data_IF_317224050997
#
_entry.id   IF_317224050997
#
_cell.length_a   1.000
_cell.length_b   1.000
_cell.length_c   1.000
_cell.angle_alpha   90.00
_cell.angle_beta   90.00
_cell.angle_gamma   90.00
#
_symmetry.space_group_name_H-M   'P 1'
#
loop_
_entity.id
_entity.type
_entity.pdbx_description
1 polymer ?
#
# COMPACT_ATOMS: atom_id res chain seq x y z
N UNK A 1 0.74 -11.33 11.38
CA UNK A 1 1.15 -10.87 10.13
C UNK A 1 1.26 -9.26 9.82
N UNK A 2 0.73 -8.79 10.79
CA UNK A 2 0.54 -6.82 10.55
C UNK A 2 1.56 -6.21 11.08
N UNK A 3 2.63 -7.06 11.57
CA UNK A 3 4.21 -6.50 12.18
C UNK A 3 4.82 -6.84 10.99
N UNK A 4 4.79 -7.71 10.34
CA UNK A 4 5.39 -8.37 9.30
C UNK A 4 4.98 -7.03 8.03
N UNK A 5 4.12 -6.71 7.87
CA UNK A 5 3.75 -5.75 6.52
C UNK A 5 3.74 -4.23 7.01
N UNK A 6 3.71 -4.14 8.86
CA UNK A 6 4.18 -2.86 8.81
C UNK A 6 5.83 -2.35 8.78
N UNK A 7 6.65 -3.21 9.16
CA UNK A 7 8.00 -3.08 8.97
C UNK A 7 8.57 -2.80 7.60
N UNK A 8 7.95 -3.71 6.95
CA UNK A 8 7.99 -4.05 5.39
C UNK A 8 7.98 -2.53 5.06
N UNK A 9 6.17 -2.35 4.85
CA UNK A 9 6.17 -1.13 4.14
C UNK A 9 7.03 0.09 4.80
N UNK A 10 7.52 0.33 6.35
CA UNK A 10 8.12 1.76 6.44
C UNK A 10 9.57 1.31 5.69
N UNK A 11 10.09 -0.47 5.41
CA UNK A 11 11.91 -0.31 5.33
C UNK A 11 11.96 -0.16 3.85
N UNK A 12 10.49 -0.74 3.08
CA UNK A 12 10.86 0.26 1.13
C UNK A 12 10.34 1.09 1.11
N UNK A 13 9.47 2.24 1.82
CA UNK A 13 9.39 3.46 1.78
C UNK A 13 10.55 4.26 1.90
N UNK A 14 11.15 3.93 2.93
CA UNK A 14 12.43 4.63 3.46
C UNK A 14 13.50 3.77 2.45
N UNK A 15 13.17 3.24 1.52
CA UNK A 15 14.36 2.91 0.32
C UNK A 15 15.50 1.22 0.56
N UNK A 16 14.67 1.30 2.05
CA UNK A 16 15.32 -0.18 2.31
C UNK A 16 14.84 -1.27 1.56
N UNK A 17 15.91 -2.59 1.94
CA UNK A 17 15.22 -4.14 1.90
C UNK A 17 14.62 -4.74 2.98
N UNK A 18 13.60 -5.51 3.13
CA UNK A 18 13.73 -6.54 4.14
C UNK A 18 14.54 -7.87 3.99
N UNK A 19 15.42 -8.06 4.63
CA UNK A 19 15.61 -9.61 4.63
C UNK A 19 15.28 -10.57 5.97
N UNK A 20 13.99 -11.40 5.27
CA UNK A 20 13.54 -11.90 6.29
C UNK A 20 14.04 -13.49 6.78
N UNK A 21 14.54 -13.66 7.86
CA UNK A 21 15.07 -14.61 8.58
C UNK A 21 13.85 -15.96 9.35
N UNK A 22 14.20 -17.66 8.82
CA UNK A 22 13.63 -18.19 9.62
C UNK A 22 14.54 -19.15 10.11
N UNK A 23 14.15 -19.94 10.86
CA UNK A 23 15.02 -21.09 11.75
C UNK A 23 14.52 -22.40 11.69
N UNK A 24 15.14 -23.44 10.93
CA UNK A 24 14.07 -24.70 10.64
C UNK A 24 14.38 -25.50 11.65
N UNK A 25 13.96 -25.98 12.41
CA UNK A 25 13.84 -27.30 13.39
C UNK A 25 15.42 -28.14 13.06
N UNK A 26 15.74 -28.62 14.20
CA UNK A 26 17.22 -29.81 13.94
C UNK A 26 16.66 -30.75 13.02
N UNK A 27 15.65 -31.26 12.39
CA UNK A 27 15.59 -32.27 11.13
C UNK A 27 15.34 -31.36 9.69
N UNK A 28 15.89 -30.36 9.93
CA UNK A 28 15.57 -29.12 8.96
C UNK A 28 14.33 -28.83 7.98
N UNK A 29 13.19 -29.06 9.06
CA UNK A 29 11.68 -28.65 8.84
C UNK A 29 11.42 -27.51 9.08
N UNK A 30 10.36 -26.38 8.47
CA UNK A 30 10.11 -25.18 8.61
C UNK A 30 8.91 -25.46 9.41
N UNK A 31 9.02 -24.78 10.77
CA UNK A 31 7.57 -24.90 12.00
C UNK A 31 6.70 -24.10 11.32
N UNK A 32 5.74 -24.82 11.06
CA UNK A 32 4.20 -24.60 10.81
C UNK A 32 4.05 -22.93 10.80
N UNK A 33 4.08 -22.51 11.55
CA UNK A 33 3.72 -21.04 11.71
C UNK A 33 4.52 -19.91 11.03
N UNK A 34 6.14 -20.36 10.88
CA UNK A 34 6.91 -19.96 9.43
C UNK A 34 6.41 -19.70 8.53
N UNK A 35 5.98 -21.12 8.06
CA UNK A 35 5.39 -21.33 6.91
C UNK A 35 4.10 -20.54 6.33
N UNK A 36 2.95 -20.54 7.53
CA UNK A 36 2.04 -19.84 7.61
C UNK A 36 1.86 -18.21 7.07
N UNK A 37 3.05 -17.84 8.00
CA UNK A 37 3.43 -16.50 7.71
C UNK A 37 4.12 -16.00 5.89
N UNK A 38 4.71 -16.84 6.22
CA UNK A 38 5.79 -16.73 4.08
C UNK A 38 4.61 -16.94 3.68
N UNK A 39 3.62 -17.65 3.54
CA UNK A 39 2.14 -17.99 2.58
C UNK A 39 1.23 -16.74 2.56
N UNK A 40 1.51 -16.20 3.91
CA UNK A 40 0.29 -15.07 4.00
C UNK A 40 1.49 -14.15 3.15
N UNK A 41 2.72 -13.82 3.67
CA UNK A 41 2.83 -12.64 2.84
C UNK A 41 3.33 -12.69 1.50
N UNK A 42 3.36 -13.81 0.86
CA UNK A 42 3.62 -14.11 -0.58
C UNK A 42 2.08 -13.96 -1.15
N UNK A 43 0.89 -14.46 -0.41
CA UNK A 43 -0.06 -14.06 -1.04
C UNK A 43 -0.89 -12.56 -0.92
N UNK A 44 -0.04 -11.75 -0.07
CA UNK A 44 -0.50 -9.93 0.04
C UNK A 44 0.86 -9.45 -0.74
N UNK A 45 2.06 -10.36 -1.35
CA UNK A 45 2.70 -9.48 -2.36
C UNK A 45 2.39 -9.52 -3.78
N UNK A 46 1.59 -11.28 -4.21
CA UNK A 46 0.83 -11.50 -5.15
C UNK A 46 0.12 -10.49 -5.71
N UNK A 47 -0.64 -9.84 -4.64
CA UNK A 47 -1.21 -8.72 -5.14
C UNK A 47 -0.99 -6.95 -5.52
N UNK A 48 0.09 -7.43 -4.28
CA UNK A 48 0.57 -5.82 -4.14
C UNK A 48 1.65 -5.62 -4.26
N UNK A 49 2.19 -6.68 -5.55
CA UNK A 49 3.46 -6.32 -5.47
C UNK A 49 4.38 -5.81 -6.82
N UNK A 50 3.32 -4.76 -7.79
CA UNK A 50 3.48 -3.74 -8.57
C UNK A 50 4.02 -2.63 -7.55
N UNK A 51 3.29 -1.83 -6.15
CA UNK A 51 4.07 -0.93 -5.97
C UNK A 51 5.33 -1.22 -4.68
N UNK A 52 5.02 -2.74 -4.84
CA UNK A 52 6.79 -2.87 -4.37
C UNK A 52 7.93 -3.14 -5.06
N UNK A 53 8.03 -4.53 -5.92
CA UNK A 53 9.47 -4.66 -6.66
C UNK A 53 9.52 -3.52 -7.92
N UNK A 54 10.80 -3.13 -7.38
CA UNK A 54 11.53 -2.16 -8.52
C UNK A 54 10.79 -0.83 -8.63
N UNK A 55 9.88 -0.71 -7.08
CA UNK A 55 9.95 0.50 -6.58
C UNK A 55 10.75 1.38 -5.79
N UNK A 56 10.40 2.75 -5.52
CA UNK A 56 11.26 3.67 -4.78
C UNK A 56 10.91 4.66 -3.90
N UNK A 57 11.83 5.17 -3.37
CA UNK A 57 11.24 5.84 -2.08
C UNK A 57 11.02 7.25 -3.38
N UNK A 58 9.14 7.17 -2.18
CA UNK A 58 9.08 8.67 -3.08
C UNK A 58 9.16 10.03 -1.87
N UNK A 59 9.16 10.97 -2.41
CA UNK A 59 9.46 12.09 -1.55
C UNK A 59 8.87 12.21 -0.83
N UNK A 60 7.68 11.92 -0.34
CA UNK A 60 6.99 11.34 0.97
C UNK A 60 6.99 10.60 1.21
N UNK A 61 7.77 9.82 2.38
CA UNK A 61 7.69 8.35 2.96
C UNK A 61 6.94 7.75 3.69
N UNK A 62 5.94 8.84 4.42
CA UNK A 62 4.85 9.26 5.69
C UNK A 62 3.87 9.92 5.11
N UNK A 63 2.37 9.16 5.25
CA UNK A 63 1.52 10.46 5.14
C UNK A 63 1.48 11.24 6.68
N UNK A 64 1.22 12.74 6.32
CA UNK A 64 1.50 12.92 7.81
C UNK A 64 -0.34 13.74 8.01
N UNK A 65 -1.17 13.20 7.22
CA UNK A 65 -2.46 13.32 7.70
C UNK A 65 -2.91 11.67 8.52
N UNK A 66 -2.66 10.91 7.95
CA UNK A 66 -3.29 9.69 8.23
C UNK A 66 -1.94 8.53 9.09
N UNK A 67 -1.72 8.39 10.09
CA UNK A 67 -0.89 7.57 10.62
C UNK A 67 -0.87 6.33 9.47
N UNK A 68 0.31 5.42 9.90
CA UNK A 68 0.06 3.71 9.31
C UNK A 68 -0.20 4.00 7.80
N UNK A 69 0.04 5.06 6.87
CA UNK A 69 0.17 5.30 5.46
C UNK A 69 1.58 5.44 4.95
N UNK A 70 2.07 4.55 4.00
CA UNK A 70 3.86 4.89 3.56
C UNK A 70 3.43 4.21 2.16
N UNK A 71 3.91 5.08 1.73
CA UNK A 71 4.24 5.66 0.22
C UNK A 71 5.54 5.21 -0.50
N UNK A 72 5.58 4.61 -1.68
CA UNK A 72 6.53 3.94 -2.81
C UNK A 72 6.11 4.45 -3.82
N UNK A 73 7.31 4.68 -4.79
CA UNK A 73 6.70 5.31 -6.16
C UNK A 73 7.32 4.21 -7.77
N UNK A 74 6.93 4.49 -8.46
CA UNK A 74 7.93 3.27 -9.34
C UNK A 74 7.21 3.95 -10.99
N UNK A 75 8.14 4.36 -11.72
CA UNK A 75 7.97 4.71 -13.42
C UNK A 75 6.87 4.03 -13.75
N UNK A 76 5.60 4.27 -14.83
CA UNK A 76 4.71 4.10 -14.80
C UNK A 76 4.70 3.91 -16.33
N UNK A 77 4.20 3.19 -17.11
CA UNK A 77 4.94 2.68 -18.70
C UNK A 77 4.40 3.92 -19.27
N UNK A 78 3.51 5.04 -19.32
CA UNK A 78 3.24 5.99 -20.01
C UNK A 78 4.33 7.13 -19.50
N UNK A 79 5.58 6.51 -19.36
CA UNK A 79 6.78 8.18 -18.95
C UNK A 79 6.55 9.12 -17.81
N UNK A 80 5.08 8.35 -17.15
CA UNK A 80 4.42 9.16 -15.78
C UNK A 80 5.07 8.30 -14.62
N UNK A 81 4.43 9.09 -13.27
CA UNK A 81 5.13 8.41 -12.29
C UNK A 81 3.99 7.65 -11.33
N UNK A 82 3.93 6.61 -10.90
CA UNK A 82 2.98 5.74 -10.23
C UNK A 82 3.44 5.64 -8.88
N UNK A 83 2.21 6.55 -7.81
CA UNK A 83 3.03 6.34 -6.13
C UNK A 83 1.92 5.77 -5.70
N UNK A 84 1.87 4.46 -4.53
CA UNK A 84 1.44 3.70 -4.15
C UNK A 84 1.17 3.67 -2.91
N UNK A 85 -0.02 4.02 -2.47
CA UNK A 85 0.13 4.45 -1.09
C UNK A 85 -0.40 3.06 -0.14
N UNK A 86 0.13 2.66 0.33
CA UNK A 86 0.09 1.58 1.61
C UNK A 86 -0.47 1.74 2.63
N UNK A 87 -1.78 1.30 2.81
CA UNK A 87 -2.65 1.80 4.58
C UNK A 87 -2.74 0.05 4.87
N UNK A 88 -2.24 0.81 5.85
CA UNK A 88 -2.28 -0.74 7.32
C UNK A 88 -3.16 -0.84 8.24
N UNK A 89 -3.99 0.13 8.49
CA UNK A 89 -5.13 0.10 9.14
C UNK A 89 -6.40 1.03 8.19
N UNK A 90 -7.50 -0.27 8.27
CA UNK A 90 -8.87 0.60 7.98
C UNK A 90 -9.35 1.77 8.84
N UNK A 91 -9.90 2.60 8.01
CA UNK A 91 -10.28 3.86 9.23
C UNK A 91 -12.20 3.62 9.08
N UNK A 92 -12.20 3.92 10.40
CA UNK A 92 -13.63 3.56 11.28
C UNK A 92 -14.65 4.56 10.81
N UNK A 93 -14.43 5.64 9.67
CA UNK A 93 -15.17 6.14 9.15
C UNK A 93 -15.06 6.05 7.74
N UNK A 94 -14.60 4.78 7.25
CA UNK A 94 -14.31 4.87 5.72
C UNK A 94 -14.00 5.43 4.70
N UNK A 95 -12.82 6.60 5.42
CA UNK A 95 -12.63 7.42 4.61
C UNK A 95 -11.44 7.39 5.01
N UNK A 96 -10.16 7.55 3.52
CA UNK A 96 -8.90 8.00 4.04
C UNK A 96 -8.64 8.98 3.60
N UNK A 97 -8.17 9.62 4.27
CA UNK A 97 -7.46 11.35 4.08
C UNK A 97 -5.59 11.25 3.74
N UNK A 98 -5.52 11.41 2.99
CA UNK A 98 -4.35 11.49 2.17
C UNK A 98 -4.12 13.06 2.60
N UNK A 99 -2.92 13.34 3.00
CA UNK A 99 -1.99 15.21 3.09
C UNK A 99 -1.10 15.17 2.28
N UNK A 100 -0.29 14.35 2.00
CA UNK A 100 0.51 14.32 0.98
C UNK A 100 1.00 14.02 -0.45
N UNK A 101 -0.48 13.52 -1.30
CA UNK A 101 -0.67 13.54 -2.51
C UNK A 101 -1.28 14.92 -2.78
N UNK A 102 -0.92 15.82 -4.07
CA UNK A 102 -1.61 17.12 -4.44
C UNK A 102 -2.49 16.59 -5.64
N UNK A 103 -3.46 15.98 -6.02
CA UNK A 103 -4.64 15.57 -7.01
C UNK A 103 -4.36 16.94 -8.57
N UNK A 104 -4.38 16.50 -9.37
CA UNK A 104 -4.63 16.92 -10.67
C UNK A 104 -5.99 16.67 -11.00
N UNK A 105 -6.38 17.78 -12.42
CA UNK A 105 -7.61 17.05 -12.67
C UNK A 105 -7.72 16.09 -13.49
N UNK A 106 -6.80 15.27 -13.53
CA UNK A 106 -6.08 13.97 -14.47
C UNK A 106 -5.82 12.37 -13.65
N UNK A 107 -6.20 13.44 -12.07
CA UNK A 107 -6.05 12.22 -11.11
C UNK A 107 -6.43 10.82 -11.31
N UNK A 108 -6.17 9.78 -11.62
CA UNK A 108 -6.92 8.23 -11.42
C UNK A 108 -6.55 8.28 -9.64
N UNK A 109 -7.41 7.06 -9.15
CA UNK A 109 -6.66 6.42 -8.31
C UNK A 109 -7.76 4.80 -8.17
N UNK A 110 -6.76 3.81 -8.20
CA UNK A 110 -7.50 2.51 -7.80
C UNK A 110 -6.78 1.73 -7.05
N UNK A 111 -7.33 0.59 -6.20
CA UNK A 111 -6.77 -0.09 -5.05
C UNK A 111 -6.58 -1.43 -5.69
N UNK A 112 -5.24 -1.79 -5.78
CA UNK A 112 -5.29 -3.41 -6.31
C UNK A 112 -5.34 -4.35 -5.98
N UNK A 113 -6.06 -4.99 -6.64
CA UNK A 113 -6.84 -6.57 -6.18
C UNK A 113 -8.32 -6.01 -6.21
N UNK A 114 -8.29 -5.08 -6.41
CA UNK A 114 -9.93 -4.38 -6.78
C UNK A 114 -10.48 -4.33 -8.01
N UNK A 115 -11.37 -4.82 -8.61
CA UNK A 115 -12.00 -4.20 -9.63
C UNK A 115 -12.96 -2.77 -9.88
N UNK A 116 -13.45 -2.97 -8.64
CA UNK A 116 -14.26 -1.62 -8.84
C UNK A 116 -13.81 -0.41 -8.62
N UNK A 117 -14.62 0.93 -8.64
CA UNK A 117 -14.23 1.80 -8.74
C UNK A 117 -14.10 2.64 -7.61
N UNK A 118 -12.73 3.25 -6.93
CA UNK A 118 -12.60 3.72 -5.66
C UNK A 118 -12.94 6.00 -6.07
N UNK A 119 -13.87 5.82 -4.60
CA UNK A 119 -13.91 7.46 -5.26
C UNK A 119 -13.34 8.17 -4.48
N UNK A 120 -12.72 9.58 -5.01
CA UNK A 120 -12.04 10.41 -4.27
C UNK A 120 -12.25 11.43 -4.75
N UNK A 121 -12.23 12.57 -3.33
CA UNK A 121 -12.37 14.45 -3.72
C UNK A 121 -10.61 14.42 -3.07
N UNK A 122 -10.67 15.98 -3.78
CA UNK A 122 -9.57 16.78 -3.38
C UNK A 122 -10.10 16.92 -2.17
N UNK A 123 -8.88 17.16 -1.29
CA UNK A 123 -8.27 18.18 -0.08
C UNK A 123 -8.72 19.41 -0.29
N UNK A 124 -9.12 19.84 1.37
CA UNK A 124 -9.13 21.58 1.50
C UNK A 124 -8.11 22.03 0.72
N UNK A 125 -8.49 23.43 -0.31
CA UNK A 125 -7.31 24.08 -1.28
C UNK A 125 -6.14 23.36 -1.72
N UNK A 126 -6.88 22.51 -2.56
CA UNK A 126 -6.29 21.42 -3.30
C UNK A 126 -5.18 21.07 -3.00
N UNK A 127 -4.39 20.46 -1.48
CA UNK A 127 -3.88 20.12 -0.95
C UNK A 127 -4.23 18.69 -0.26
N UNK A 128 -3.86 17.19 -0.56
CA UNK A 128 -4.31 16.21 -0.18
C UNK A 128 -5.18 16.02 -0.85
N UNK A 129 -5.76 14.70 -0.48
CA UNK A 129 -6.93 13.80 -0.85
C UNK A 129 -7.88 12.66 0.10
N UNK A 130 -8.86 12.86 -0.51
CA UNK A 130 -9.70 11.78 0.29
C UNK A 130 -10.34 10.95 -0.57
N UNK A 131 -10.34 9.32 0.31
CA UNK A 131 -10.76 8.22 -0.70
C UNK A 131 -11.71 8.05 0.28
N UNK A 132 -13.17 7.28 -0.53
CA UNK A 132 -14.01 6.66 -0.06
C UNK A 132 -13.99 5.29 -0.14
N UNK A 133 -14.35 4.89 0.70
CA UNK A 133 -14.33 2.90 1.46
C UNK A 133 -15.33 2.37 1.29
N UNK A 134 -16.03 3.39 1.82
CA UNK A 134 -17.72 2.58 2.64
C UNK A 134 -18.94 1.67 1.19
N UNK A 135 -18.21 1.78 -0.17
CA UNK A 135 -18.73 0.68 -1.17
C UNK A 135 -18.01 -0.62 -1.63
N UNK A 136 -17.03 -0.28 -0.50
CA UNK A 136 -16.33 -2.19 -0.95
C UNK A 136 -16.55 -2.87 0.09
N UNK A 137 -16.83 -4.00 -0.76
CA UNK A 137 -18.08 -5.20 0.20
C UNK A 137 -16.94 -6.21 0.55
N UNK A 138 -16.23 -6.38 1.99
CA UNK A 138 -15.86 -7.10 2.81
C UNK A 138 -15.25 -8.72 1.27
N UNK A 139 -15.98 -9.53 0.96
CA UNK A 139 -15.57 -10.12 0.20
C UNK A 139 -14.90 -10.13 -1.20
N UNK A 140 -14.76 -8.50 -1.43
CA UNK A 140 -14.01 -8.22 -2.70
C UNK A 140 -12.52 -7.39 -2.12
N UNK A 141 -12.67 -7.20 -0.56
CA UNK A 141 -11.15 -6.80 0.01
C UNK A 141 -10.04 -7.60 -0.72
N UNK A 142 -9.14 -7.04 -1.02
CA UNK A 142 -7.95 -8.01 -2.06
C UNK A 142 -7.03 -8.58 -0.40
N UNK A 143 -7.52 -8.62 0.39
CA UNK A 143 -6.45 -8.26 1.53
C UNK A 143 -7.02 -8.32 2.87
N UNK A 144 -6.76 -8.85 3.90
CA UNK A 144 -7.14 -9.04 5.14
C UNK A 144 -6.59 -7.90 6.26
N UNK A 145 -5.20 -7.64 5.80
CA UNK A 145 -3.87 -6.99 6.53
C UNK A 145 -3.71 -5.68 6.50
N UNK A 146 -3.28 -5.65 5.07
CA UNK A 146 -3.26 -4.20 4.39
C UNK A 146 -3.75 -4.03 2.94
N UNK A 147 -3.48 -2.74 2.62
CA UNK A 147 -4.15 -2.30 1.19
C UNK A 147 -3.61 -1.79 0.35
N UNK A 148 -3.15 -1.57 -0.92
CA UNK A 148 -2.20 -0.59 -1.82
C UNK A 148 -3.26 -0.10 -2.60
N UNK A 149 -3.50 1.57 -2.31
CA UNK A 149 -3.63 2.28 -3.48
C UNK A 149 -2.59 2.95 -4.85
N UNK A 150 -2.88 2.70 -5.99
CA UNK A 150 -2.45 3.08 -7.14
C UNK A 150 -2.92 4.43 -7.29
N UNK A 151 -2.15 5.49 -7.36
CA UNK A 151 -2.43 7.10 -7.67
C UNK A 151 -1.55 7.62 -8.80
N UNK A 152 -1.89 8.09 -9.89
CA UNK A 152 -1.03 8.66 -11.60
C UNK A 152 -1.73 9.92 -11.26
N UNK A 153 -0.74 10.72 -12.08
CA UNK A 153 -1.21 12.23 -12.63
C UNK A 153 -1.26 13.25 -11.73
N UNK A 154 -0.75 12.47 -10.48
CA UNK A 154 -0.77 13.22 -9.16
C UNK A 154 0.35 14.56 -9.65
N UNK A 155 0.29 15.89 -8.87
CA UNK A 155 0.99 17.31 -9.50
C UNK A 155 2.15 17.41 -8.78
N UNK A 156 2.56 16.17 -7.94
CA UNK A 156 3.67 16.04 -7.11
C UNK A 156 4.21 15.08 -7.14
#
# INVERSE_FOLDING_TARGET
MNQIISTFASTISCGGNMLMNIGPTKEGTIIPVFEERLRQFGSWLKINGEGVYGSVPWSHQNDFTTKNVWYTRKKAENDGTAVYAIMLTWPDDSVLVLGAPIPSQSTQVTMLGYEGTVNWIAGPGGQGMNITLQNIPWNKLPSPWAWMFKLTNLAN
#
